data_IF_497772233172
#
_entry.id   IF_497772233172
#
_cell.length_a   1.000
_cell.length_b   1.000
_cell.length_c   1.000
_cell.angle_alpha   90.00
_cell.angle_beta   90.00
_cell.angle_gamma   90.00
#
_symmetry.space_group_name_H-M   'P 1'
#
loop_
_entity.id
_entity.type
_entity.pdbx_description
1 polymer ?
#
# COMPACT_ATOMS: atom_id res chain seq x y z
N UNK A 1 43.57 20.20 -16.53
CA UNK A 1 43.62 19.59 -15.49
C UNK A 1 42.03 19.24 -14.74
N UNK A 2 42.00 18.05 -15.01
CA UNK A 2 40.68 17.34 -14.37
C UNK A 2 39.98 18.58 -13.59
N UNK A 3 38.42 18.39 -12.97
CA UNK A 3 37.02 17.94 -13.43
C UNK A 3 36.22 19.01 -12.78
N UNK A 4 35.17 19.05 -13.24
CA UNK A 4 33.76 19.60 -12.43
C UNK A 4 33.17 18.98 -12.66
N UNK A 5 32.58 18.59 -11.42
CA UNK A 5 30.98 17.68 -10.89
C UNK A 5 29.96 18.59 -10.72
N UNK A 6 29.17 18.49 -11.80
CA UNK A 6 27.37 19.17 -12.25
C UNK A 6 26.70 18.15 -11.18
N UNK A 7 25.67 19.11 -10.68
CA UNK A 7 24.54 18.15 -10.50
C UNK A 7 23.28 18.80 -11.20
N UNK A 8 22.71 18.05 -11.52
CA UNK A 8 21.57 18.54 -12.07
C UNK A 8 20.69 18.03 -13.79
N UNK A 9 20.14 17.73 -13.89
CA UNK A 9 18.46 16.92 -13.12
C UNK A 9 17.75 15.97 -14.12
N UNK A 10 16.61 15.68 -13.40
CA UNK A 10 15.70 14.80 -14.50
C UNK A 10 15.72 14.06 -15.40
N UNK A 11 15.13 12.69 -15.62
CA UNK A 11 14.31 11.91 -16.76
C UNK A 11 13.47 10.63 -15.85
N UNK A 12 12.54 10.22 -15.75
CA UNK A 12 11.56 10.21 -16.88
C UNK A 12 11.45 8.66 -17.31
N UNK A 13 10.94 7.68 -17.18
CA UNK A 13 10.24 6.72 -17.13
C UNK A 13 10.85 5.28 -17.81
N UNK A 14 10.95 4.45 -19.03
CA UNK A 14 10.30 3.53 -18.38
C UNK A 14 11.47 2.11 -18.75
N UNK A 15 12.27 1.80 -18.05
CA UNK A 15 13.46 0.47 -17.60
C UNK A 15 12.94 -0.82 -17.27
N UNK A 16 11.81 -0.71 -16.29
CA UNK A 16 11.42 -2.06 -15.24
C UNK A 16 11.16 -3.46 -16.21
N UNK A 17 11.12 -3.50 -17.30
CA UNK A 17 10.93 -4.01 -18.08
C UNK A 17 11.77 -4.98 -18.69
N UNK A 18 12.97 -4.30 -18.90
CA UNK A 18 14.41 -5.17 -19.72
C UNK A 18 14.95 -5.53 -18.94
N UNK A 19 15.21 -5.35 -17.33
CA UNK A 19 16.05 -6.52 -16.53
C UNK A 19 15.57 -7.92 -16.41
N UNK A 20 13.85 -7.66 -15.68
CA UNK A 20 13.57 -9.64 -15.93
C UNK A 20 13.68 -10.12 -16.97
N UNK A 21 13.59 -9.75 -17.86
CA UNK A 21 13.85 -10.62 -19.20
C UNK A 21 15.50 -10.86 -19.38
N UNK A 22 16.38 -10.31 -19.04
CA UNK A 22 17.75 -10.27 -18.96
C UNK A 22 18.33 -11.73 -18.03
N UNK A 23 17.49 -11.53 -16.62
CA UNK A 23 17.70 -12.40 -15.17
C UNK A 23 17.54 -13.97 -15.72
N UNK A 24 16.23 -13.84 -16.32
CA UNK A 24 15.72 -15.54 -16.59
C UNK A 24 16.55 -16.15 -17.58
N UNK A 25 17.64 -15.44 -19.15
CA UNK A 25 18.38 -16.15 -19.74
C UNK A 25 19.48 -16.16 -18.98
N UNK A 26 20.00 -15.60 -18.06
CA UNK A 26 21.51 -16.14 -17.45
C UNK A 26 21.29 -17.26 -16.21
N UNK A 27 20.20 -17.59 -16.02
CA UNK A 27 20.07 -18.61 -15.19
C UNK A 27 19.93 -20.03 -15.90
N UNK A 28 19.19 -19.74 -17.02
CA UNK A 28 19.25 -21.20 -17.82
C UNK A 28 20.63 -21.21 -18.66
N UNK A 29 21.38 -20.78 -18.58
CA UNK A 29 22.45 -20.94 -19.05
C UNK A 29 23.74 -21.33 -18.14
N UNK A 30 23.60 -21.35 -16.98
CA UNK A 30 24.61 -22.08 -16.13
C UNK A 30 24.25 -23.38 -15.51
N UNK A 31 22.87 -23.78 -15.90
CA UNK A 31 22.52 -25.44 -15.51
C UNK A 31 22.85 -26.62 -16.90
N UNK A 32 23.78 -26.09 -17.75
CA UNK A 32 23.79 -26.94 -19.08
C UNK A 32 25.49 -26.93 -18.81
N UNK A 33 25.94 -26.54 -18.06
CA UNK A 33 27.40 -26.56 -18.29
C UNK A 33 27.95 -27.22 -17.33
N UNK A 34 27.36 -27.57 -16.08
CA UNK A 34 27.70 -28.16 -14.88
C UNK A 34 27.03 -29.93 -14.91
N UNK A 35 26.49 -30.06 -16.10
CA UNK A 35 25.75 -31.80 -16.06
C UNK A 35 26.65 -32.29 -17.29
N UNK A 36 27.40 -31.27 -17.62
CA UNK A 36 28.48 -32.33 -19.21
C UNK A 36 29.90 -32.65 -18.41
N UNK A 37 30.05 -32.90 -17.52
CA UNK A 37 31.84 -32.74 -16.75
C UNK A 37 31.80 -34.24 -16.10
N UNK A 38 30.89 -35.25 -15.82
CA UNK A 38 31.37 -37.09 -15.65
C UNK A 38 30.21 -37.67 -15.96
N UNK A 39 31.10 -37.70 -17.43
CA UNK A 39 31.36 -39.35 -18.37
C UNK A 39 32.10 -40.24 -17.85
N UNK A 40 31.84 -40.94 -17.04
CA UNK A 40 33.42 -42.35 -16.88
C UNK A 40 33.65 -42.45 -18.37
N UNK A 41 34.62 -43.13 -18.17
CA UNK A 41 35.36 -43.74 -19.31
C UNK A 41 34.83 -45.25 -19.53
N UNK A 42 34.68 -45.62 -20.82
CA UNK A 42 34.75 -46.90 -21.62
C UNK A 42 36.01 -47.88 -21.06
N UNK A 43 35.30 -49.12 -20.57
CA UNK A 43 36.40 -50.08 -20.63
C UNK A 43 35.86 -50.73 -22.01
N UNK A 44 36.88 -51.24 -23.01
CA UNK A 44 37.31 -52.12 -23.74
C UNK A 44 37.80 -53.30 -22.78
N UNK A 45 37.13 -54.91 -23.43
CA UNK A 45 37.23 -55.84 -22.70
C UNK A 45 38.16 -56.90 -23.27
N UNK A 46 39.20 -57.93 -22.27
CA UNK A 46 38.68 -59.41 -22.45
C UNK A 46 39.39 -60.13 -21.04
N UNK A 47 38.52 -61.06 -20.93
CA UNK A 47 38.77 -62.20 -20.05
C UNK A 47 38.90 -62.68 -18.64
N UNK A 48 38.36 -63.13 -18.53
CA UNK A 48 38.94 -64.58 -17.43
C UNK A 48 38.69 -64.17 -15.71
N UNK A 49 38.32 -64.72 -14.99
CA UNK A 49 37.53 -65.00 -13.71
C UNK A 49 36.52 -65.04 -12.80
N UNK A 50 35.87 -66.44 -12.51
CA UNK A 50 35.37 -66.40 -11.81
C UNK A 50 35.36 -66.08 -9.88
N UNK A 51 33.90 -65.92 -9.55
CA UNK A 51 33.73 -65.77 -8.10
C UNK A 51 33.81 -64.23 -7.65
N UNK A 52 32.38 -63.32 -7.37
CA UNK A 52 32.42 -62.82 -5.81
C UNK A 52 31.14 -61.61 -5.70
N UNK A 53 30.33 -62.44 -6.42
CA UNK A 53 28.61 -61.53 -6.57
C UNK A 53 27.88 -60.98 -5.87
N UNK A 54 28.33 -61.67 -4.43
CA UNK A 54 27.30 -60.81 -3.17
C UNK A 54 28.08 -59.90 -2.12
N UNK A 55 28.97 -59.29 -2.56
CA UNK A 55 29.18 -58.22 -1.77
C UNK A 55 29.28 -56.66 -2.41
N UNK A 56 29.12 -56.47 -3.77
CA UNK A 56 29.05 -55.03 -4.05
C UNK A 56 27.92 -54.59 -4.20
N UNK A 57 26.45 -55.62 -3.96
CA UNK A 57 25.26 -54.73 -4.14
C UNK A 57 25.12 -54.00 -2.54
N UNK A 58 25.55 -54.44 -1.64
CA UNK A 58 25.46 -54.03 -0.17
C UNK A 58 26.29 -52.79 0.13
N UNK A 59 27.50 -52.24 -0.54
CA UNK A 59 27.97 -51.10 -0.42
C UNK A 59 26.84 -49.96 -1.02
N UNK A 60 26.46 -49.84 -2.30
CA UNK A 60 26.24 -49.27 -2.87
C UNK A 60 24.75 -48.80 -2.73
N UNK A 61 23.91 -49.77 -1.97
CA UNK A 61 22.82 -49.81 -1.63
C UNK A 61 23.05 -48.57 0.07
N UNK A 62 23.78 -49.12 0.92
CA UNK A 62 24.45 -48.00 2.03
C UNK A 62 25.02 -46.30 1.57
N UNK A 63 25.62 -46.17 0.56
CA UNK A 63 25.88 -45.14 0.01
C UNK A 63 24.75 -44.46 -0.78
N UNK A 64 23.57 -44.61 -0.87
CA UNK A 64 22.54 -44.45 -1.55
C UNK A 64 21.30 -43.75 -0.34
N UNK A 65 21.91 -45.06 0.87
CA UNK A 65 20.88 -44.46 1.88
C UNK A 65 21.21 -43.28 2.66
N UNK A 66 22.78 -43.45 2.42
CA UNK A 66 23.77 -42.18 3.00
C UNK A 66 23.12 -40.84 3.02
N UNK A 67 23.13 -40.63 1.31
CA UNK A 67 23.35 -39.27 0.75
C UNK A 67 21.80 -38.66 0.61
N UNK A 68 20.64 -40.07 0.46
CA UNK A 68 19.41 -39.74 0.97
C UNK A 68 18.70 -38.99 1.79
N UNK A 69 19.74 -39.66 3.35
CA UNK A 69 19.76 -39.18 4.83
C UNK A 69 20.09 -37.66 5.01
N UNK A 70 21.03 -36.90 4.35
CA UNK A 70 21.77 -36.07 3.73
C UNK A 70 20.89 -35.30 2.99
N UNK A 71 20.52 -35.45 2.21
CA UNK A 71 19.53 -34.82 1.39
C UNK A 71 18.36 -34.37 2.55
N UNK A 72 17.55 -35.15 2.94
CA UNK A 72 16.86 -35.15 3.08
C UNK A 72 16.47 -34.47 5.10
N UNK A 73 18.01 -34.53 5.35
CA UNK A 73 18.09 -33.49 6.37
C UNK A 73 18.52 -31.94 6.44
N UNK A 74 18.44 -32.04 4.53
CA UNK A 74 18.81 -30.19 4.43
C UNK A 74 17.89 -29.65 3.96
N UNK A 75 16.77 -30.99 3.65
CA UNK A 75 15.19 -30.51 2.90
C UNK A 75 14.36 -29.72 4.41
N UNK A 76 14.06 -31.07 5.27
CA UNK A 76 13.73 -30.50 6.10
C UNK A 76 14.14 -29.47 6.94
N UNK A 77 15.41 -29.25 7.16
CA UNK A 77 16.25 -27.81 7.72
C UNK A 77 15.54 -26.72 7.10
N UNK A 78 15.54 -26.45 5.75
CA UNK A 78 15.01 -25.65 4.83
C UNK A 78 13.85 -25.35 5.07
N UNK A 79 13.14 -26.42 5.25
CA UNK A 79 11.74 -25.87 5.54
C UNK A 79 10.92 -25.62 6.70
N UNK A 80 12.06 -26.07 7.89
CA UNK A 80 11.78 -25.31 9.22
C UNK A 80 12.63 -24.18 9.30
N UNK A 81 13.20 -23.58 8.78
CA UNK A 81 13.58 -22.01 8.53
C UNK A 81 12.84 -21.20 7.76
N UNK A 82 11.68 -21.64 6.45
CA UNK A 82 10.61 -21.17 6.14
C UNK A 82 9.74 -20.32 6.98
N UNK A 83 9.69 -21.71 7.37
CA UNK A 83 8.33 -21.47 8.71
C UNK A 83 8.83 -20.63 9.44
N UNK A 84 9.55 -20.51 10.28
CA UNK A 84 10.26 -19.82 11.57
C UNK A 84 10.54 -18.12 10.70
N UNK A 85 10.58 -18.35 9.48
CA UNK A 85 11.62 -16.78 9.21
C UNK A 85 9.67 -16.17 8.89
N UNK A 86 8.84 -16.84 8.23
CA UNK A 86 7.50 -16.34 8.06
C UNK A 86 6.40 -15.80 9.24
N UNK A 87 6.81 -16.90 10.88
CA UNK A 87 6.37 -15.98 11.73
C UNK A 87 6.96 -14.95 12.49
N UNK A 88 8.77 -15.34 12.41
CA UNK A 88 9.06 -13.64 13.25
C UNK A 88 9.03 -12.46 12.21
N UNK A 89 8.64 -12.45 10.45
CA UNK A 89 8.09 -11.37 9.34
C UNK A 89 7.54 -10.51 10.83
N UNK A 90 5.94 -11.10 11.37
CA UNK A 90 5.01 -10.16 11.69
C UNK A 90 5.61 -9.66 13.13
N UNK A 91 6.23 -10.18 14.00
CA UNK A 91 6.56 -8.67 14.69
C UNK A 91 8.00 -8.01 14.43
N UNK A 92 8.90 -8.53 13.45
CA UNK A 92 9.69 -7.74 12.92
C UNK A 92 8.99 -6.40 12.02
N UNK A 93 7.70 -6.61 11.21
CA UNK A 93 7.11 -5.75 10.53
C UNK A 93 6.59 -4.39 11.77
N UNK A 94 6.24 -5.18 12.56
CA UNK A 94 5.27 -4.29 13.89
C UNK A 94 6.59 -3.19 14.68
N UNK A 95 7.86 -3.91 14.74
CA UNK A 95 9.44 -3.06 15.32
C UNK A 95 9.15 -1.92 14.24
N UNK A 96 9.28 -2.61 12.79
CA UNK A 96 9.59 -1.04 12.12
C UNK A 96 8.61 -0.39 11.68
N UNK A 97 7.15 -0.49 11.68
CA UNK A 97 6.20 -0.02 12.05
C UNK A 97 6.04 1.06 12.89
N UNK A 98 6.72 0.81 13.90
CA UNK A 98 6.79 1.11 15.22
C UNK A 98 8.20 2.73 15.40
N UNK A 99 9.10 2.08 14.38
CA UNK A 99 10.28 2.70 14.07
C UNK A 99 10.16 3.99 13.35
N UNK A 100 9.63 3.14 12.20
CA UNK A 100 9.16 4.61 10.89
C UNK A 100 7.72 5.25 11.15
N UNK A 101 6.86 5.03 12.30
CA UNK A 101 5.70 5.86 12.14
C UNK A 101 4.88 5.66 10.99
N UNK A 102 4.53 4.46 10.14
CA UNK A 102 3.76 4.89 9.39
C UNK A 102 2.72 3.79 8.79
N UNK A 103 2.44 3.69 10.17
CA UNK A 103 1.78 2.29 10.57
C UNK A 103 0.34 2.73 11.43
N UNK A 104 -0.13 3.97 12.34
CA UNK A 104 -0.64 4.52 13.14
C UNK A 104 -1.33 3.85 14.56
N UNK A 105 -0.31 2.98 14.60
CA UNK A 105 -0.79 1.98 16.04
C UNK A 105 0.45 3.06 17.05
N UNK A 106 -0.56 3.45 18.25
CA UNK A 106 0.21 3.92 19.27
C UNK A 106 1.24 3.41 19.48
N UNK A 107 2.34 4.33 19.73
CA UNK A 107 4.13 3.68 19.96
C UNK A 107 3.89 4.50 21.68
N UNK A 108 3.69 3.00 22.22
CA UNK A 108 4.35 3.61 24.02
C UNK A 108 5.78 2.96 23.89
N UNK A 109 6.41 4.60 23.95
CA UNK A 109 7.91 4.51 23.83
C UNK A 109 8.60 5.57 23.14
N UNK A 110 9.02 7.32 23.45
CA UNK A 110 10.01 7.54 22.71
C UNK A 110 9.94 8.60 21.94
N UNK A 111 8.64 9.56 21.91
CA UNK A 111 9.67 11.02 21.97
C UNK A 111 8.63 12.11 22.88
N UNK A 112 8.35 11.63 23.90
CA UNK A 112 7.29 12.26 24.55
C UNK A 112 8.04 14.11 24.93
N UNK A 113 9.18 14.20 24.99
CA UNK A 113 9.45 15.25 26.03
C UNK A 113 9.01 17.00 24.67
N UNK A 114 9.21 16.89 23.99
CA UNK A 114 8.75 17.60 23.07
C UNK A 114 7.35 18.00 23.51
N UNK A 115 6.20 16.77 23.16
CA UNK A 115 5.15 16.60 23.31
C UNK A 115 4.37 17.13 24.85
N UNK A 116 4.94 16.61 25.84
CA UNK A 116 4.56 17.43 27.31
C UNK A 116 5.04 18.91 27.33
N UNK A 117 5.64 19.58 26.47
CA UNK A 117 5.19 21.10 27.09
C UNK A 117 4.06 21.70 26.18
N UNK A 118 3.28 21.24 25.06
CA UNK A 118 2.34 21.86 24.55
C UNK A 118 1.17 21.69 25.24
N UNK A 119 0.76 22.95 25.89
CA UNK A 119 -0.84 23.28 26.57
C UNK A 119 -1.69 22.76 25.77
N UNK A 120 -2.75 22.17 25.96
CA UNK A 120 -3.84 22.46 25.28
C UNK A 120 -4.91 23.90 25.02
N UNK A 121 -4.48 24.09 23.84
CA UNK A 121 -5.51 25.94 23.62
C UNK A 121 -7.16 25.28 23.46
N UNK A 122 -7.76 25.48 24.95
CA UNK A 122 -9.18 25.21 24.47
C UNK A 122 -10.26 25.92 23.79
N UNK A 123 -10.03 27.17 23.02
CA UNK A 123 -10.46 27.59 21.59
C UNK A 123 -9.59 28.01 20.36
N UNK A 124 -9.24 26.50 19.96
CA UNK A 124 -8.18 26.57 18.47
C UNK A 124 -9.24 27.34 17.73
N UNK A 125 -9.44 28.09 16.59
CA UNK A 125 -9.87 28.25 15.57
C UNK A 125 -9.23 27.78 14.47
N UNK A 126 -9.81 26.51 13.90
CA UNK A 126 -9.18 25.61 12.74
C UNK A 126 -10.21 26.30 11.44
N UNK A 127 -8.95 26.14 10.40
CA UNK A 127 -9.59 26.82 9.05
C UNK A 127 -9.69 25.55 8.28
N UNK A 128 -11.37 25.33 7.94
CA UNK A 128 -11.62 23.80 7.17
C UNK A 128 -11.73 24.76 5.65
N UNK A 129 -10.81 24.03 4.64
CA UNK A 129 -10.72 24.19 3.24
C UNK A 129 -11.84 23.29 2.65
N UNK A 130 -12.93 23.59 1.72
CA UNK A 130 -13.27 22.40 0.71
C UNK A 130 -13.32 22.50 -0.34
N UNK A 131 -12.32 21.59 -1.15
CA UNK A 131 -12.00 21.25 -2.38
C UNK A 131 -12.99 20.35 -3.39
N UNK A 132 -13.24 21.07 -4.08
CA UNK A 132 -14.24 20.10 -5.24
C UNK A 132 -13.91 19.65 -6.44
N UNK A 133 -13.68 18.15 -6.82
CA UNK A 133 -12.93 18.16 -7.89
C UNK A 133 -14.11 16.92 -8.58
N UNK A 134 -14.05 16.45 -9.66
CA UNK A 134 -14.81 16.04 -10.73
C UNK A 134 -13.87 14.92 -11.85
N UNK A 135 -14.18 13.67 -11.25
CA UNK A 135 -13.29 12.85 -12.62
C UNK A 135 -13.59 13.34 -14.39
N UNK A 136 -13.07 12.82 -15.06
CA UNK A 136 -12.63 13.52 -16.43
C UNK A 136 -13.74 12.85 -17.34
N UNK A 137 -14.28 11.85 -16.67
CA UNK A 137 -15.70 10.76 -17.42
C UNK A 137 -16.96 11.61 -16.87
N UNK A 138 -16.97 12.74 -15.92
CA UNK A 138 -17.81 13.37 -15.15
C UNK A 138 -18.30 14.69 -15.56
N UNK A 139 -19.33 14.95 -16.31
CA UNK A 139 -19.68 16.50 -17.09
C UNK A 139 -20.73 17.80 -16.22
N UNK A 140 -20.38 16.94 -15.01
CA UNK A 140 -21.18 18.30 -13.94
C UNK A 140 -20.19 18.87 -13.60
N UNK A 141 -20.55 20.32 -13.27
CA UNK A 141 -19.90 21.20 -12.68
C UNK A 141 -20.45 21.40 -11.25
N UNK A 142 -19.24 20.79 -10.74
CA UNK A 142 -19.44 20.77 -8.91
C UNK A 142 -18.24 21.54 -8.34
N UNK A 143 -19.00 22.46 -7.40
CA UNK A 143 -18.09 23.67 -7.38
C UNK A 143 -18.45 23.97 -5.20
N UNK A 144 -17.90 23.78 -4.48
CA UNK A 144 -18.20 24.58 -2.91
C UNK A 144 -18.37 25.76 -3.33
N UNK A 145 -19.64 26.07 -2.20
CA UNK A 145 -20.57 27.42 -1.99
C UNK A 145 -19.44 27.74 -1.37
N UNK A 146 -18.64 27.96 -0.40
CA UNK A 146 -17.47 28.49 0.65
C UNK A 146 -16.44 27.84 0.48
N UNK A 147 -14.98 28.10 0.12
CA UNK A 147 -13.67 27.57 0.02
C UNK A 147 -13.50 27.43 1.28
N UNK A 148 -13.78 28.53 2.01
CA UNK A 148 -12.80 27.93 3.75
C UNK A 148 -14.48 28.61 4.56
N UNK A 149 -14.19 27.80 5.55
CA UNK A 149 -14.47 28.42 6.84
C UNK A 149 -14.03 28.19 8.28
N UNK A 150 -14.15 28.75 9.15
CA UNK A 150 -13.60 28.44 10.62
C UNK A 150 -14.54 28.08 11.40
N UNK A 151 -13.90 27.67 12.16
CA UNK A 151 -14.57 26.66 13.06
C UNK A 151 -14.10 26.24 14.63
N UNK A 152 -14.48 25.81 16.03
CA UNK A 152 -13.63 25.80 16.80
C UNK A 152 -13.93 24.13 16.93
N UNK A 153 -12.55 23.22 17.70
CA UNK A 153 -13.55 21.65 17.92
C UNK A 153 -14.41 21.67 18.72
N UNK A 154 -15.09 20.81 18.55
CA UNK A 154 -16.56 20.28 19.42
C UNK A 154 -17.97 20.89 18.76
N UNK A 155 -17.31 22.61 18.04
CA UNK A 155 -18.80 23.03 16.95
C UNK A 155 -19.37 22.03 16.22
N UNK A 156 -20.37 22.14 15.60
CA UNK A 156 -20.79 21.64 14.38
C UNK A 156 -20.92 22.61 13.20
N UNK A 157 -20.63 22.33 12.21
CA UNK A 157 -20.62 23.36 10.73
C UNK A 157 -21.51 22.35 10.01
N UNK A 158 -22.20 23.59 9.15
CA UNK A 158 -22.86 23.17 7.75
C UNK A 158 -21.65 23.91 6.43
N UNK A 159 -21.59 22.65 5.59
CA UNK A 159 -20.85 23.48 4.44
C UNK A 159 -21.90 22.85 3.01
N UNK A 160 -21.91 23.98 2.66
CA UNK A 160 -22.62 23.66 0.95
C UNK A 160 -22.09 23.69 -0.32
N UNK A 161 -22.43 22.36 -0.98
CA UNK A 161 -21.30 22.39 -2.22
C UNK A 161 -22.78 22.58 -2.96
N UNK A 162 -22.60 22.74 -4.85
CA UNK A 162 -23.42 22.74 -5.99
C UNK A 162 -22.76 22.23 -6.65
N UNK A 163 -23.91 21.29 -7.17
CA UNK A 163 -23.51 20.53 -8.65
C UNK A 163 -24.52 20.79 -9.56
N UNK A 164 -24.09 20.68 -10.15
CA UNK A 164 -24.52 21.03 -11.71
C UNK A 164 -24.18 19.93 -12.96
N UNK A 165 -26.00 19.56 -13.35
CA UNK A 165 -25.67 18.53 -14.93
C UNK A 165 -25.66 19.60 -16.10
N UNK A 166 -25.22 20.32 -16.73
CA UNK A 166 -24.63 21.10 -17.90
C UNK A 166 -25.42 20.09 -18.97
N UNK A 167 -25.42 18.95 -19.05
CA UNK A 167 -26.22 18.27 -20.36
C UNK A 167 -27.64 17.69 -20.69
N UNK A 168 -28.03 17.40 -21.56
CA UNK A 168 -29.26 16.80 -21.95
C UNK A 168 -29.79 15.68 -21.69
N UNK A 169 -28.83 15.09 -20.88
CA UNK A 169 -29.14 13.26 -20.02
C UNK A 169 -28.95 13.14 -18.79
N UNK A 170 -30.03 12.36 -18.66
CA UNK A 170 -30.00 12.45 -16.68
C UNK A 170 -27.89 11.72 -16.52
N UNK A 171 -27.68 12.08 -15.62
CA UNK A 171 -26.15 11.11 -15.18
C UNK A 171 -26.27 10.69 -13.72
N UNK A 172 -25.62 9.70 -13.59
CA UNK A 172 -25.89 9.55 -12.18
C UNK A 172 -23.99 9.54 -11.81
N UNK A 173 -24.07 10.12 -10.39
CA UNK A 173 -22.91 10.43 -9.71
C UNK A 173 -22.47 9.46 -8.48
N UNK A 174 -21.53 9.30 -8.28
CA UNK A 174 -21.14 8.84 -6.84
C UNK A 174 -19.97 9.66 -6.19
N UNK A 175 -19.60 10.20 -5.25
CA UNK A 175 -18.43 10.64 -4.59
C UNK A 175 -17.71 10.02 -3.56
N UNK A 176 -16.58 10.57 -3.87
CA UNK A 176 -15.75 10.00 -2.73
C UNK A 176 -15.20 11.03 -1.70
N UNK A 177 -14.91 11.01 -0.28
CA UNK A 177 -14.24 12.57 0.25
C UNK A 177 -12.76 11.79 0.67
N UNK A 178 -11.97 13.11 0.79
CA UNK A 178 -10.58 12.72 2.21
C UNK A 178 -10.74 13.99 2.71
N UNK A 179 -9.88 13.45 3.74
CA UNK A 179 -9.40 14.69 5.04
C UNK A 179 -8.14 14.55 4.66
N UNK A 180 -7.15 16.12 4.99
CA UNK A 180 -6.07 16.12 5.04
C UNK A 180 -5.60 17.22 5.60
N UNK A 181 -4.73 17.10 7.01
CA UNK A 181 -4.09 16.19 7.08
C UNK A 181 -4.66 14.87 7.47
N UNK A 182 -3.77 13.86 7.21
CA UNK A 182 -4.24 12.11 7.27
C UNK A 182 -4.69 12.06 9.12
N UNK A 183 -3.77 12.61 9.74
CA UNK A 183 -3.59 12.62 10.96
C UNK A 183 -5.06 13.08 11.67
N UNK A 184 -5.27 14.21 10.93
CA UNK A 184 -6.37 15.11 11.53
C UNK A 184 -7.89 14.31 10.80
N UNK A 185 -7.97 13.29 10.18
CA UNK A 185 -9.68 12.47 9.55
C UNK A 185 -9.90 11.70 10.89
N UNK A 186 -9.27 11.29 12.00
CA UNK A 186 -9.48 10.56 13.04
C UNK A 186 -10.48 11.74 13.97
N UNK A 187 -10.21 12.67 13.88
CA UNK A 187 -11.30 13.66 14.85
C UNK A 187 -12.12 14.29 13.80
N UNK A 188 -12.52 14.35 12.63
CA UNK A 188 -13.32 14.82 11.78
C UNK A 188 -13.98 13.75 11.64
N UNK A 189 -15.46 14.22 12.23
CA UNK A 189 -16.96 13.08 12.47
C UNK A 189 -17.69 14.24 11.40
N UNK A 190 -17.74 13.18 10.25
CA UNK A 190 -18.71 13.59 9.54
C UNK A 190 -20.32 12.98 9.97
N UNK A 191 -20.88 13.30 9.93
CA UNK A 191 -22.67 13.49 10.37
C UNK A 191 -23.67 12.67 9.09
N UNK A 192 -23.62 13.31 8.08
CA UNK A 192 -24.07 13.25 6.73
C UNK A 192 -23.30 13.60 5.85
N UNK A 193 -23.68 12.45 4.70
CA UNK A 193 -22.91 12.15 3.30
C UNK A 193 -23.71 11.66 2.38
N UNK A 194 -23.37 12.51 1.45
CA UNK A 194 -23.65 12.46 -0.21
C UNK A 194 -22.72 11.00 -0.70
N UNK A 195 -21.99 10.63 0.04
CA UNK A 195 -20.10 10.28 -0.07
C UNK A 195 -20.46 9.04 -0.61
N UNK A 196 -21.81 8.42 -0.30
CA UNK A 196 -22.03 6.51 -0.29
C UNK A 196 -23.30 6.35 -1.51
N UNK A 197 -24.05 7.49 -2.27
CA UNK A 197 -25.44 7.41 -2.40
C UNK A 197 -25.04 8.13 -3.66
N UNK A 198 -26.29 7.06 -4.63
CA UNK A 198 -26.08 7.45 -6.19
C UNK A 198 -26.63 8.60 -6.10
N UNK A 199 -26.18 9.93 -7.00
CA UNK A 199 -26.76 10.77 -6.80
C UNK A 199 -27.54 10.85 -8.41
N UNK A 200 -28.96 10.93 -9.25
CA UNK A 200 -29.27 11.21 -9.96
C UNK A 200 -29.53 12.61 -10.53
N UNK A 201 -28.79 13.44 -11.09
CA UNK A 201 -29.43 14.44 -11.86
C UNK A 201 -29.46 14.71 -13.08
N UNK A 202 -31.27 15.17 -13.25
CA UNK A 202 -31.45 15.25 -14.26
C UNK A 202 -30.91 16.37 -15.54
N UNK A 203 -31.06 16.69 -16.74
CA UNK A 203 -30.47 17.53 -17.46
C UNK A 203 -30.85 18.46 -17.32
N UNK A 204 -29.52 19.76 -17.18
CA UNK A 204 -29.93 20.78 -16.65
C UNK A 204 -30.24 21.38 -14.98
N UNK A 205 -30.16 20.18 -14.69
CA UNK A 205 -30.88 20.28 -13.03
C UNK A 205 -29.13 20.81 -12.12
N UNK A 206 -29.47 21.27 -11.06
CA UNK A 206 -28.61 22.28 -10.20
C UNK A 206 -29.07 21.84 -8.94
N UNK A 207 -28.56 21.22 -7.63
CA UNK A 207 -28.91 20.67 -6.33
C UNK A 207 -27.43 21.42 -5.40
N UNK A 208 -28.33 21.75 -4.24
CA UNK A 208 -27.43 21.97 -2.73
C UNK A 208 -27.43 20.65 -2.37
N UNK A 209 -26.00 20.53 -2.29
CA UNK A 209 -25.97 19.48 -1.23
C UNK A 209 -24.86 19.47 0.36
N UNK A 210 -25.64 19.49 1.14
CA UNK A 210 -25.86 19.90 2.54
C UNK A 210 -24.20 19.08 2.75
N UNK A 211 -23.57 19.13 3.67
CA UNK A 211 -22.45 18.43 4.68
C UNK A 211 -22.65 18.80 6.08
N UNK A 212 -22.93 17.90 6.65
CA UNK A 212 -22.72 18.41 8.06
C UNK A 212 -21.83 17.51 8.71
N UNK A 213 -20.96 18.30 9.19
CA UNK A 213 -20.24 17.80 10.10
C UNK A 213 -19.35 18.85 11.79
N UNK A 214 -18.56 17.58 12.09
CA UNK A 214 -17.92 18.68 13.37
C UNK A 214 -16.63 17.86 13.30
N UNK A 215 -15.94 18.79 14.10
CA UNK A 215 -14.26 18.23 14.49
C UNK A 215 -14.55 17.44 16.16
N UNK A 216 -14.01 16.51 16.90
CA UNK A 216 -13.99 16.25 17.79
C UNK A 216 -12.72 16.99 19.20
N UNK A 217 -13.20 17.65 20.26
CA UNK A 217 -12.94 17.92 21.39
C UNK A 217 -11.36 16.95 21.54
N UNK A 218 -11.37 16.49 21.32
CA UNK A 218 -9.62 15.05 21.66
C UNK A 218 -9.12 15.98 20.80
N UNK A 219 -9.51 16.86 19.59
CA UNK A 219 -8.30 17.44 18.51
C UNK A 219 -7.25 18.52 18.87
N UNK A 220 -7.83 19.07 20.61
CA UNK A 220 -7.25 19.77 21.00
C UNK A 220 -5.98 18.72 22.06
N UNK A 221 -6.47 17.78 22.20
CA UNK A 221 -5.70 17.36 23.70
C UNK A 221 -4.69 16.70 22.68
N UNK A 222 -4.66 16.61 21.70
CA UNK A 222 -3.41 15.16 20.52
C UNK A 222 -2.64 15.99 20.59
N UNK A 223 -1.18 16.13 20.86
CA UNK A 223 -0.38 17.11 21.01
C UNK A 223 0.47 16.96 18.96
N UNK A 224 0.10 16.10 18.44
CA UNK A 224 -0.05 15.70 17.20
C UNK A 224 -0.55 16.66 16.36
N UNK A 225 -1.63 17.21 16.70
CA UNK A 225 -2.34 18.22 16.58
C UNK A 225 -1.99 19.78 16.66
N UNK A 226 -1.74 19.36 17.60
CA UNK A 226 -1.06 20.95 17.98
C UNK A 226 -0.40 22.08 17.02
N UNK A 227 -0.08 21.94 15.90
CA UNK A 227 0.44 21.98 14.60
C UNK A 227 -0.48 22.69 13.52
N UNK A 228 -1.47 21.64 13.53
CA UNK A 228 -2.46 21.47 12.05
C UNK A 228 -3.38 22.50 12.98
N UNK A 229 -3.61 23.75 11.83
CA UNK A 229 -4.49 25.27 11.83
C UNK A 229 -5.46 24.39 11.06
N UNK A 230 -5.31 23.93 9.69
CA UNK A 230 -5.64 23.91 8.43
C UNK A 230 -6.02 22.38 8.01
N UNK A 231 -7.10 21.92 7.91
CA UNK A 231 -7.81 20.81 7.71
C UNK A 231 -8.70 20.95 6.07
N UNK A 232 -7.92 20.22 5.16
CA UNK A 232 -9.30 20.21 3.84
C UNK A 232 -9.76 18.89 3.46
N UNK A 233 -11.61 19.44 3.54
CA UNK A 233 -11.90 18.15 3.12
C UNK A 233 -12.29 18.62 1.59
N UNK A 234 -11.82 17.64 0.86
CA UNK A 234 -11.31 17.14 -0.80
C UNK A 234 -12.85 16.15 -1.14
N UNK A 235 -13.70 16.59 -2.10
CA UNK A 235 -14.78 15.38 -2.38
C UNK A 235 -14.42 15.67 -3.64
N UNK A 236 -14.35 14.24 -4.31
CA UNK A 236 -14.52 13.81 -5.71
C UNK A 236 -15.28 12.96 -6.25
N UNK A 237 -15.98 13.38 -7.25
CA UNK A 237 -17.37 12.70 -8.14
C UNK A 237 -17.00 12.19 -9.65
N UNK A 238 -17.51 10.89 -9.45
CA UNK A 238 -17.20 9.74 -10.69
C UNK A 238 -18.56 9.57 -10.68
N UNK A 239 -18.50 9.31 -12.19
CA UNK A 239 -20.08 8.69 -13.00
C UNK A 239 -20.37 7.02 -12.49
N UNK A 240 -21.08 7.12 -12.62
CA UNK A 240 -21.86 5.69 -11.99
C UNK A 240 -22.17 5.47 -13.18
N UNK A 241 -21.77 4.57 -13.78
CA UNK A 241 -22.20 3.80 -15.24
C UNK A 241 -22.88 2.60 -15.09
N UNK A 242 -24.08 2.14 -15.25
CA UNK A 242 -24.93 1.23 -15.04
C UNK A 242 -23.93 -0.08 -15.58
N UNK A 243 -23.35 -1.00 -14.67
CA UNK A 243 -22.69 -2.06 -14.32
C UNK A 243 -21.17 -1.98 -14.51
N UNK A 244 -20.65 -0.87 -13.92
CA UNK A 244 -19.27 -1.15 -13.38
C UNK A 244 -19.74 -1.04 -11.58
N UNK A 245 -19.37 -2.92 -11.52
CA UNK A 245 -19.19 -3.35 -10.31
C UNK A 245 -18.31 -2.81 -9.34
N UNK A 246 -17.86 -1.55 -8.68
CA UNK A 246 -17.08 -0.76 -7.89
C UNK A 246 -16.91 -2.36 -6.77
N UNK A 247 -15.63 -3.19 -7.08
CA UNK A 247 -15.11 -3.64 -5.50
C UNK A 247 -15.10 -2.88 -4.40
N UNK A 248 -16.64 -3.14 -3.40
CA UNK A 248 -16.68 -2.62 -2.13
C UNK A 248 -15.05 -3.02 -1.31
N UNK A 249 -14.21 -2.60 -0.93
CA UNK A 249 -13.48 -3.01 0.25
C UNK A 249 -14.52 -3.97 1.08
N UNK A 250 -14.27 -5.46 1.44
CA UNK A 250 -14.84 -6.35 2.62
C UNK A 250 -13.98 -5.71 3.38
N UNK A 251 -14.44 -5.31 4.57
CA UNK A 251 -14.13 -5.09 5.73
C UNK A 251 -14.33 -6.71 6.56
#
# INVERSE_FOLDING_TARGET
MLLPLLVRPSLCGPQASVILTRCVRTLHSQAEHFLRRRLPPRPHGHSRGTKTRGRKSKSQEEEWKSRNKTVLTYIAAAGVGMIGLSYAAVPLYRLYCQASGLGGTAVAGHDADQVETMTPVKERVLKISFNADTHASMQWNFRPQQTEIFVVPGETALAFYRAKNPTDQPIIGISTYNVVPFEAGQYFNKIQCFCFEEQRLNPHEEVDMPVFFYIDPEFDEDPRMARVDTIILSYTFFEAKEGQKLPLPGY
#
